data_IF_989883364461
#
_entry.id   IF_989883364461
#
_cell.length_a   1.000
_cell.length_b   1.000
_cell.length_c   1.000
_cell.angle_alpha   90.00
_cell.angle_beta   90.00
_cell.angle_gamma   90.00
#
_symmetry.space_group_name_H-M   'P 1'
#
loop_
_entity.id
_entity.type
_entity.pdbx_description
1 polymer ?
#
# COMPACT_ATOMS: atom_id res chain seq x y z
N UNK A 1 -47.76 23.61 -16.24
CA UNK A 1 -46.55 22.92 -16.19
C UNK A 1 -45.24 22.91 -16.00
N UNK A 2 -44.94 22.70 -14.30
CA UNK A 2 -43.82 22.00 -13.87
C UNK A 2 -42.90 20.88 -13.76
N UNK A 3 -41.90 20.99 -14.69
CA UNK A 3 -41.22 20.17 -14.85
C UNK A 3 -40.40 19.51 -13.52
N UNK A 4 -40.63 18.52 -13.15
CA UNK A 4 -40.05 18.23 -12.00
C UNK A 4 -38.79 17.68 -12.14
N UNK A 5 -37.22 17.83 -12.64
CA UNK A 5 -36.81 17.50 -12.88
C UNK A 5 -35.63 16.97 -11.99
N UNK A 6 -35.93 15.45 -11.80
CA UNK A 6 -35.61 14.68 -11.18
C UNK A 6 -33.92 14.16 -11.36
N UNK A 7 -33.09 14.75 -10.21
CA UNK A 7 -31.61 15.36 -9.74
C UNK A 7 -31.63 13.48 -9.60
N UNK A 8 -31.06 12.73 -10.43
CA UNK A 8 -30.53 11.15 -10.28
C UNK A 8 -29.30 11.52 -9.53
N UNK A 9 -29.03 11.76 -8.16
CA UNK A 9 -27.88 11.41 -7.91
C UNK A 9 -27.29 9.90 -8.17
N UNK A 10 -26.68 9.57 -9.17
CA UNK A 10 -25.47 8.54 -9.03
C UNK A 10 -24.45 8.51 -8.30
N UNK A 11 -24.74 8.25 -7.30
CA UNK A 11 -23.22 8.22 -6.05
C UNK A 11 -22.29 7.23 -6.66
N UNK A 12 -21.67 7.64 -7.82
CA UNK A 12 -20.38 7.25 -8.19
C UNK A 12 -19.45 6.30 -7.01
N UNK A 13 -20.06 4.91 -6.36
CA UNK A 13 -19.26 3.93 -5.39
C UNK A 13 -17.67 4.00 -6.45
N UNK A 14 -17.18 4.72 -6.18
CA UNK A 14 -15.64 3.95 -6.46
C UNK A 14 -15.50 3.26 -5.50
N UNK A 15 -15.64 2.01 -6.25
CA UNK A 15 -14.46 1.00 -5.51
C UNK A 15 -13.46 0.79 -5.39
N UNK A 16 -12.98 1.44 -4.41
CA UNK A 16 -11.31 1.22 -3.89
C UNK A 16 -10.82 0.01 -4.26
N UNK A 17 -10.09 -0.90 -5.27
CA UNK A 17 -10.03 -2.15 -5.23
C UNK A 17 -8.85 -2.39 -4.33
N UNK A 18 -8.11 -3.38 -3.59
CA UNK A 18 -7.46 -3.01 -3.35
C UNK A 18 -6.74 -2.52 -2.31
N UNK A 19 -7.27 -1.89 -1.24
CA UNK A 19 -6.91 -1.43 0.07
C UNK A 19 -6.96 -2.13 0.53
N UNK A 20 -5.68 -2.21 1.59
CA UNK A 20 -5.19 -2.93 2.69
C UNK A 20 -4.38 -2.18 3.92
N UNK A 21 -5.52 -0.78 4.24
CA UNK A 21 -5.15 -0.12 5.49
C UNK A 21 -4.68 -0.10 6.84
N UNK A 22 -4.61 -1.70 6.53
CA UNK A 22 -3.86 -1.76 8.48
C UNK A 22 -3.41 -3.38 8.72
N UNK A 23 -2.57 -3.64 9.06
CA UNK A 23 -2.64 -5.47 9.58
C UNK A 23 -3.42 -6.40 9.33
N UNK A 24 -2.95 -7.55 8.43
CA UNK A 24 -3.86 -8.04 7.91
C UNK A 24 -5.47 -7.72 7.81
N UNK A 25 -5.62 -6.02 6.85
CA UNK A 25 -6.58 -6.13 6.08
C UNK A 25 -7.70 -5.51 6.56
N UNK A 26 -8.58 -4.67 5.43
CA UNK A 26 -10.11 -4.34 6.27
C UNK A 26 -10.47 -4.89 7.23
N UNK A 27 -10.67 -5.80 7.32
CA UNK A 27 -11.15 -6.42 8.50
C UNK A 27 -10.65 -7.28 9.31
N UNK A 28 -9.30 -6.55 9.51
CA UNK A 28 -8.41 -7.34 10.50
C UNK A 28 -8.45 -9.14 10.36
N UNK A 29 -8.38 -9.81 9.70
CA UNK A 29 -8.73 -11.41 9.51
C UNK A 29 -7.68 -11.54 8.50
N UNK A 30 -6.75 -11.16 7.74
CA UNK A 30 -5.80 -11.52 6.50
C UNK A 30 -6.74 -11.95 5.06
N UNK A 31 -7.96 -11.45 5.20
CA UNK A 31 -8.69 -11.59 3.66
C UNK A 31 -8.53 -10.57 2.92
N UNK A 32 -8.57 -10.63 1.87
CA UNK A 32 -8.88 -10.10 0.44
C UNK A 32 -9.98 -10.62 0.09
N UNK A 33 -11.08 -9.57 -1.07
CA UNK A 33 -11.73 -9.92 -1.67
C UNK A 33 -11.30 -10.17 -3.29
N UNK A 34 -10.04 -10.79 -3.26
CA UNK A 34 -9.68 -10.68 -4.83
C UNK A 34 -10.32 -11.68 -5.93
N UNK A 35 -10.32 -11.28 -7.22
CA UNK A 35 -10.45 -12.04 -8.20
C UNK A 35 -9.76 -11.85 -9.29
N UNK A 36 -9.58 -13.32 -10.28
CA UNK A 36 -8.34 -13.27 -11.19
C UNK A 36 -6.93 -13.42 -10.54
N UNK A 37 -6.76 -13.51 -9.70
CA UNK A 37 -5.31 -13.51 -9.31
C UNK A 37 -4.87 -14.84 -10.19
N UNK A 38 -3.07 -13.96 -10.44
CA UNK A 38 -2.49 -15.29 -11.39
C UNK A 38 -2.43 -16.63 -10.74
N UNK A 39 -2.13 -17.64 -11.32
CA UNK A 39 -1.63 -19.00 -10.03
C UNK A 39 -0.31 -19.45 -10.21
N UNK A 40 0.62 -18.35 -11.58
CA UNK A 40 1.90 -18.59 -11.66
C UNK A 40 2.18 -17.22 -11.82
N UNK A 41 3.29 -16.92 -11.09
CA UNK A 41 4.32 -15.29 -11.07
C UNK A 41 5.78 -16.51 -11.28
N UNK A 42 7.04 -14.87 -11.67
CA UNK A 42 8.10 -15.29 -11.19
C UNK A 42 8.27 -13.88 -11.49
N UNK A 43 9.97 -13.79 -11.65
CA UNK A 43 10.57 -12.43 -12.09
C UNK A 43 9.85 -11.92 -13.13
N UNK A 44 9.68 -12.77 -14.52
CA UNK A 44 9.37 -12.03 -15.60
C UNK A 44 8.46 -12.26 -15.84
N UNK A 45 7.23 -12.91 -15.17
CA UNK A 45 5.41 -13.49 -15.27
C UNK A 45 4.73 -12.92 -14.46
N UNK A 46 3.93 -11.93 -14.54
CA UNK A 46 2.96 -11.70 -13.81
C UNK A 46 3.44 -10.56 -12.03
N UNK A 47 4.67 -9.91 -12.92
CA UNK A 47 5.02 -9.18 -11.98
C UNK A 47 4.81 -7.13 -12.64
N UNK A 48 4.31 -6.99 -12.16
CA UNK A 48 3.69 -5.41 -12.57
C UNK A 48 5.00 -4.10 -12.25
N UNK A 49 5.40 -4.43 -11.36
CA UNK A 49 6.83 -3.53 -10.93
C UNK A 49 7.25 -4.31 -9.62
N UNK A 50 8.79 -3.94 -9.10
CA UNK A 50 9.64 -4.60 -8.17
C UNK A 50 10.32 -2.83 -7.85
N UNK A 51 10.16 -2.98 -6.46
CA UNK A 51 11.63 -1.28 -6.24
C UNK A 51 11.81 -2.11 -4.88
N UNK A 52 13.54 -1.86 -4.86
CA UNK A 52 14.01 -1.77 -3.31
C UNK A 52 14.38 -1.17 -2.89
N UNK A 53 14.05 -2.29 -1.29
CA UNK A 53 13.75 -0.95 -0.64
C UNK A 53 15.02 -1.32 0.76
N UNK A 54 15.65 -0.09 0.78
CA UNK A 54 17.13 -0.30 1.71
C UNK A 54 16.51 -0.70 3.35
N UNK A 55 17.95 -1.14 3.94
CA UNK A 55 17.60 -1.83 5.03
C UNK A 55 17.26 -3.08 4.89
N UNK A 56 16.56 -3.29 6.47
CA UNK A 56 15.49 -4.43 6.56
C UNK A 56 14.40 -4.22 7.30
N UNK A 57 13.35 -4.13 6.06
CA UNK A 57 11.84 -4.09 5.72
C UNK A 57 10.86 -5.24 6.04
N UNK A 58 11.18 -5.35 8.15
CA UNK A 58 10.14 -6.21 8.33
C UNK A 58 8.56 -5.89 8.90
N UNK A 59 8.37 -4.36 8.10
CA UNK A 59 7.24 -4.32 8.34
C UNK A 59 6.12 -4.77 7.35
N UNK A 60 4.75 -4.92 7.63
CA UNK A 60 3.71 -4.76 7.29
C UNK A 60 2.83 -3.54 6.47
N UNK A 61 3.28 -3.62 5.13
CA UNK A 61 2.79 -2.52 4.16
C UNK A 61 1.41 -2.54 4.39
N UNK A 62 1.11 -1.22 4.38
CA UNK A 62 -0.22 -0.90 4.18
C UNK A 62 -0.46 -0.05 2.65
N UNK A 63 -1.61 -0.23 2.46
CA UNK A 63 -2.27 0.20 1.18
C UNK A 63 -3.52 1.07 1.38
N UNK A 64 -2.86 2.80 0.80
CA UNK A 64 -4.38 3.44 1.02
C UNK A 64 -4.19 4.69 -0.51
N UNK A 65 -5.30 4.25 -1.23
CA UNK A 65 -5.49 4.87 -2.40
C UNK A 65 -4.05 4.71 -3.54
N UNK A 66 -3.52 5.36 -3.86
CA UNK A 66 -2.37 5.04 -5.21
C UNK A 66 -1.28 4.31 -3.70
N UNK A 67 -1.23 4.97 -2.80
CA UNK A 67 -0.08 4.46 -1.72
C UNK A 67 0.24 3.69 -1.42
N UNK A 68 1.83 3.25 -1.18
CA UNK A 68 1.93 2.33 -0.22
C UNK A 68 2.63 2.61 0.41
N UNK A 69 2.45 2.63 1.67
CA UNK A 69 3.69 3.16 3.14
C UNK A 69 3.99 1.51 4.14
N UNK A 70 5.23 2.17 4.09
CA UNK A 70 5.86 1.16 4.72
C UNK A 70 7.10 1.66 5.46
N UNK A 71 7.62 0.87 6.53
CA UNK A 71 8.95 1.03 7.57
C UNK A 71 9.98 0.02 7.25
N UNK A 72 10.95 0.92 7.39
CA UNK A 72 12.54 0.36 7.42
C UNK A 72 13.57 0.41 8.63
N UNK A 73 14.13 -0.10 9.03
CA UNK A 73 15.47 -0.13 9.92
C UNK A 73 16.86 -0.56 9.17
N UNK A 74 17.96 0.26 9.69
CA UNK A 74 18.71 0.06 9.18
C UNK A 74 19.65 -1.18 9.58
N UNK A 75 20.32 -2.13 9.64
CA UNK A 75 20.59 -3.36 9.75
C UNK A 75 21.55 -3.47 11.28
N UNK A 76 21.95 -2.77 11.64
CA UNK A 76 21.89 -2.33 12.87
C UNK A 76 20.82 -1.73 13.96
N UNK A 77 19.72 -1.34 13.47
CA UNK A 77 18.28 -1.20 14.06
C UNK A 77 18.47 0.24 14.59
N UNK A 78 19.67 1.26 14.38
CA UNK A 78 19.36 2.61 15.33
C UNK A 78 18.61 3.39 14.28
N UNK A 79 18.98 3.15 13.14
CA UNK A 79 18.16 4.38 12.32
C UNK A 79 16.77 3.33 11.60
N UNK A 80 15.68 4.79 11.46
CA UNK A 80 13.84 3.96 11.22
C UNK A 80 14.20 4.66 9.98
N UNK A 81 13.19 4.35 9.04
CA UNK A 81 12.47 5.18 8.09
C UNK A 81 11.15 5.00 7.45
N UNK A 82 10.36 5.92 7.02
CA UNK A 82 9.31 5.55 6.76
C UNK A 82 9.28 5.77 5.53
N UNK A 83 9.16 4.95 3.93
CA UNK A 83 8.84 5.15 2.72
C UNK A 83 7.11 5.10 2.10
N UNK A 84 7.03 5.79 1.01
CA UNK A 84 5.84 5.39 0.49
C UNK A 84 6.04 5.25 -0.99
N UNK A 85 5.56 4.53 -1.61
CA UNK A 85 5.54 4.36 -2.76
C UNK A 85 4.04 4.14 -3.99
N UNK A 86 4.31 5.00 -4.95
CA UNK A 86 3.42 4.66 -5.61
C UNK A 86 2.73 3.54 -6.10
N UNK A 87 1.76 2.95 -6.14
CA UNK A 87 1.30 1.85 -6.15
C UNK A 87 0.98 1.44 -7.53
N UNK A 88 1.01 2.05 -8.58
CA UNK A 88 0.70 1.92 -10.12
C UNK A 88 2.18 1.29 -10.49
N UNK A 89 3.21 2.57 -10.24
CA UNK A 89 4.57 2.34 -11.02
C UNK A 89 5.63 2.24 -9.88
N UNK A 90 5.44 1.79 -8.77
CA UNK A 90 6.35 1.24 -7.39
C UNK A 90 7.41 2.27 -7.21
N UNK A 91 7.41 3.58 -8.11
CA UNK A 91 8.13 4.77 -7.71
C UNK A 91 8.21 5.08 -6.68
N UNK A 92 9.26 5.42 -5.70
CA UNK A 92 9.04 6.07 -4.13
C UNK A 92 9.07 7.63 -4.63
N UNK A 93 8.04 7.50 -3.66
CA UNK A 93 7.30 9.25 -3.46
C UNK A 93 7.99 9.93 -2.08
N UNK A 94 8.34 9.10 -1.31
CA UNK A 94 8.86 9.32 0.21
C UNK A 94 9.64 8.51 0.38
N UNK A 95 10.90 8.80 0.91
CA UNK A 95 11.76 8.16 1.72
C UNK A 95 12.65 9.14 3.17
N UNK A 96 11.98 8.88 4.23
CA UNK A 96 12.54 10.03 4.97
C UNK A 96 12.66 9.31 6.59
N UNK A 97 14.10 9.41 7.21
CA UNK A 97 14.68 8.82 8.77
C UNK A 97 14.07 9.44 9.70
N UNK A 98 12.56 9.04 9.88
CA UNK A 98 11.68 8.93 11.19
C UNK A 98 12.93 9.28 12.90
N UNK A 99 13.62 8.49 13.36
CA UNK A 99 14.23 8.19 14.35
C UNK A 99 15.69 7.78 14.36
N UNK A 100 15.82 7.89 15.00
CA UNK A 100 17.80 7.36 15.53
C UNK A 100 17.91 7.31 16.99
N UNK A 101 18.34 6.14 17.34
CA UNK A 101 18.56 5.70 18.62
C UNK A 101 19.94 5.07 18.92
N UNK A 102 20.36 5.61 19.82
CA UNK A 102 22.18 5.21 20.45
C UNK A 102 21.93 3.55 20.16
N UNK A 103 20.84 2.59 20.99
CA UNK A 103 20.82 1.58 21.32
C UNK A 103 19.62 0.92 20.90
N UNK A 104 18.92 -0.13 19.95
CA UNK A 104 18.19 -0.64 19.86
C UNK A 104 17.42 -1.43 20.69
N UNK A 105 16.84 -1.60 20.81
CA UNK A 105 15.76 -2.44 21.85
C UNK A 105 15.67 -4.44 21.41
#
# INVERSE_FOLDING_TARGET
MRIFLCLIATTLSLFLKGEWPQFRGPSGNGHANGTGLPLKWDEDTNIKWKTAIHGKGWSSPVIWGKQIWLTTATVDGKKLSVLCLDRDTGRVLLDKKLFEVAEPQ
#
